data_IF_134993643214
#
_entry.id   IF_134993643214
#
_cell.length_a   1.000
_cell.length_b   1.000
_cell.length_c   1.000
_cell.angle_alpha   90.00
_cell.angle_beta   90.00
_cell.angle_gamma   90.00
#
_symmetry.space_group_name_H-M   'P 1'
#
loop_
_entity.id
_entity.type
_entity.pdbx_description
1 polymer ?
#
# COMPACT_ATOMS: atom_id res chain seq x y z
N UNK A 1 -10.99 13.07 4.92
CA UNK A 1 -9.84 12.40 4.52
C UNK A 1 -8.78 13.57 3.84
N UNK A 2 -7.61 13.75 4.26
CA UNK A 2 -6.70 14.35 3.20
C UNK A 2 -5.74 13.91 1.93
N UNK A 3 -6.09 14.24 0.95
CA UNK A 3 -4.78 13.58 -0.21
C UNK A 3 -4.23 14.60 -1.08
N UNK A 4 -3.26 13.87 -1.42
CA UNK A 4 -2.26 15.18 -2.18
C UNK A 4 -2.54 14.59 -3.47
N UNK A 5 -2.61 15.42 -4.51
CA UNK A 5 -2.43 14.78 -6.24
C UNK A 5 -1.04 15.45 -6.45
N UNK A 6 -0.02 13.86 -6.75
CA UNK A 6 0.82 14.42 -6.96
C UNK A 6 1.63 14.46 -8.36
N UNK A 7 0.97 14.48 -9.54
CA UNK A 7 0.44 14.42 -10.89
C UNK A 7 0.76 15.11 -11.81
N UNK A 8 1.72 15.58 -12.85
CA UNK A 8 1.07 16.26 -13.63
C UNK A 8 0.49 15.69 -15.02
N UNK A 9 0.54 14.66 -15.34
CA UNK A 9 -0.36 13.61 -16.36
C UNK A 9 -1.70 14.32 -16.76
N UNK A 10 -2.29 14.66 -17.41
CA UNK A 10 -3.64 15.41 -17.78
C UNK A 10 -4.52 13.95 -17.60
N UNK A 11 -4.98 12.91 -18.26
CA UNK A 11 -5.05 11.87 -18.05
C UNK A 11 -4.66 10.77 -17.85
N UNK A 12 -4.72 10.06 -17.00
CA UNK A 12 -3.97 8.73 -16.88
C UNK A 12 -4.45 7.62 -15.77
N UNK A 13 -4.39 6.35 -16.18
CA UNK A 13 -4.77 5.29 -15.06
C UNK A 13 -4.34 5.72 -13.37
N UNK A 14 -4.94 5.46 -12.48
CA UNK A 14 -4.33 6.25 -11.35
C UNK A 14 -3.45 5.30 -10.32
N UNK A 15 -2.39 5.80 -9.36
CA UNK A 15 -2.63 5.07 -8.15
C UNK A 15 -1.90 5.63 -7.10
N UNK A 16 -3.05 5.05 -5.56
CA UNK A 16 -3.22 5.33 -4.90
C UNK A 16 -1.61 4.99 -3.97
N UNK A 17 -1.17 5.89 -3.02
CA UNK A 17 -0.09 5.37 -1.88
C UNK A 17 -0.68 5.98 -0.26
N UNK A 18 -0.13 4.71 0.40
CA UNK A 18 -0.88 4.72 1.87
C UNK A 18 0.26 4.48 2.40
N UNK A 19 0.81 6.00 3.55
CA UNK A 19 2.09 5.38 3.97
C UNK A 19 2.22 5.03 5.38
N UNK A 20 2.98 4.47 6.10
CA UNK A 20 2.78 3.39 7.04
C UNK A 20 2.79 4.26 8.13
N UNK A 21 3.62 3.67 9.56
CA UNK A 21 3.02 4.43 10.64
C UNK A 21 3.64 5.61 10.97
N UNK A 22 4.15 6.82 10.35
CA UNK A 22 4.97 7.35 10.97
C UNK A 22 4.32 8.97 9.98
N UNK A 23 3.34 8.47 9.43
CA UNK A 23 2.29 9.58 8.63
C UNK A 23 3.23 9.60 7.41
N UNK A 24 2.82 10.39 6.75
CA UNK A 24 2.79 11.02 4.84
C UNK A 24 4.79 11.38 5.35
N UNK A 25 5.57 10.36 4.38
CA UNK A 25 6.60 11.09 4.50
C UNK A 25 7.46 11.49 3.02
N UNK A 26 8.72 11.62 2.97
CA UNK A 26 9.21 11.56 1.88
C UNK A 26 9.91 10.84 0.86
N UNK A 27 9.85 9.73 1.51
CA UNK A 27 9.21 8.48 0.69
C UNK A 27 8.36 8.02 -0.05
N UNK A 28 7.22 8.13 0.53
CA UNK A 28 6.06 8.27 -0.41
C UNK A 28 5.56 9.42 -1.34
N UNK A 29 6.59 10.52 -1.50
CA UNK A 29 6.84 11.28 -2.27
C UNK A 29 7.81 10.99 -3.33
N UNK A 30 8.75 10.36 -2.88
CA UNK A 30 9.60 9.37 -3.93
C UNK A 30 9.19 8.88 -5.14
N UNK A 31 8.35 7.68 -4.28
CA UNK A 31 7.47 7.09 -4.98
C UNK A 31 6.41 7.21 -5.81
N UNK A 32 5.78 8.30 -4.99
CA UNK A 32 4.73 8.95 -6.51
C UNK A 32 5.10 9.45 -7.47
N UNK A 33 6.30 9.66 -7.37
CA UNK A 33 7.19 10.76 -8.53
C UNK A 33 8.23 9.81 -9.66
N UNK A 34 8.23 8.31 -9.30
CA UNK A 34 8.80 7.51 -9.54
C UNK A 34 8.00 6.64 -10.53
N UNK A 35 6.44 6.52 -9.73
CA UNK A 35 5.20 6.29 -10.80
C UNK A 35 4.70 7.23 -11.79
N UNK A 36 4.62 8.56 -11.69
CA UNK A 36 4.47 9.36 -12.03
C UNK A 36 5.30 9.67 -13.71
N UNK A 37 6.64 8.95 -13.31
CA UNK A 37 7.84 8.92 -14.61
C UNK A 37 7.18 7.76 -15.50
N UNK A 38 6.45 6.86 -14.97
CA UNK A 38 5.74 5.28 -15.58
C UNK A 38 4.44 6.10 -16.56
N UNK A 39 3.94 7.12 -16.14
CA UNK A 39 2.94 7.68 -16.60
C UNK A 39 1.52 7.62 -16.26
N UNK A 40 1.47 6.70 -15.05
CA UNK A 40 0.49 7.20 -13.88
C UNK A 40 0.29 8.22 -13.27
N UNK A 41 -0.75 8.68 -12.95
CA UNK A 41 -1.12 9.55 -11.85
C UNK A 41 -1.09 9.36 -10.79
N UNK A 42 -0.65 9.90 -9.24
CA UNK A 42 -0.51 9.87 -8.07
C UNK A 42 -1.18 10.08 -7.23
N UNK A 43 -2.14 9.51 -5.95
CA UNK A 43 -2.93 10.05 -4.91
C UNK A 43 -2.44 9.74 -4.07
N UNK A 44 -1.55 10.50 -2.99
CA UNK A 44 -1.04 10.05 -1.45
C UNK A 44 -2.15 10.73 -0.53
N UNK A 45 -2.48 9.24 0.40
CA UNK A 45 -3.90 9.38 1.22
C UNK A 45 -3.07 9.57 2.99
N UNK A 46 -3.08 10.41 3.43
CA UNK A 46 -3.34 10.47 4.19
C UNK A 46 -4.13 10.35 5.73
N UNK A 47 -3.96 9.69 6.12
CA UNK A 47 -5.12 8.54 7.16
C UNK A 47 -5.00 9.17 8.43
N UNK A 48 -4.21 10.11 8.69
CA UNK A 48 -3.63 10.83 10.26
C UNK A 48 -4.54 11.91 10.59
N UNK A 49 -4.27 13.22 9.84
CA UNK A 49 -4.05 14.51 9.74
C UNK A 49 -5.75 14.93 9.99
N UNK A 50 -6.65 14.48 9.37
CA UNK A 50 -7.71 14.83 9.86
C UNK A 50 -8.65 14.14 11.50
N UNK A 51 -8.15 13.18 11.41
CA UNK A 51 -8.17 12.58 12.35
C UNK A 51 -7.37 13.09 13.99
N UNK A 52 -6.59 13.97 13.88
CA UNK A 52 -5.80 14.18 15.06
C UNK A 52 -4.65 13.20 15.39
N UNK A 53 -4.22 12.27 14.41
CA UNK A 53 -3.27 11.89 14.57
C UNK A 53 -1.92 12.32 14.31
N UNK A 54 -0.74 12.80 15.10
CA UNK A 54 0.39 13.35 13.96
C UNK A 54 1.90 12.37 14.01
N UNK A 55 1.47 11.36 15.27
CA UNK A 55 2.42 10.17 14.94
C UNK A 55 1.96 8.79 15.01
N UNK A 56 2.14 8.32 14.81
CA UNK A 56 1.39 6.43 15.77
C UNK A 56 2.61 5.72 15.86
N UNK A 57 3.12 5.63 17.20
CA UNK A 57 4.25 5.15 18.10
C UNK A 57 3.92 3.75 17.95
N UNK A 58 3.47 3.01 16.65
CA UNK A 58 3.32 1.45 17.00
C UNK A 58 2.32 0.67 17.67
N UNK A 59 1.62 1.69 18.05
CA UNK A 59 0.07 1.44 18.53
C UNK A 59 -1.11 1.55 17.31
N UNK A 60 -2.14 0.51 17.78
CA UNK A 60 -3.05 0.09 16.52
C UNK A 60 -4.30 1.84 17.43
N UNK A 61 -4.24 2.66 17.01
CA UNK A 61 -4.56 3.79 17.24
C UNK A 61 -6.20 3.71 16.37
N UNK A 62 -7.06 4.13 17.43
CA UNK A 62 -8.48 3.65 16.77
C UNK A 62 -9.01 5.59 15.68
N UNK A 63 -9.34 4.64 14.61
CA UNK A 63 -9.55 5.17 13.57
C UNK A 63 -8.45 5.49 12.49
N UNK A 64 -7.06 4.58 12.91
CA UNK A 64 -5.91 4.57 11.66
C UNK A 64 -5.70 2.79 11.98
N UNK A 65 -6.15 1.85 12.34
CA UNK A 65 -6.33 0.27 12.35
C UNK A 65 -6.08 0.07 10.77
N UNK A 66 -5.92 -1.28 9.96
CA UNK A 66 -5.73 -1.65 8.59
C UNK A 66 -6.75 -1.51 8.14
N UNK A 67 -8.06 -2.09 8.91
CA UNK A 67 -9.81 -1.85 8.41
C UNK A 67 -9.75 -0.22 8.16
N UNK A 68 -9.89 0.53 8.91
CA UNK A 68 -10.16 2.18 8.85
C UNK A 68 -9.13 2.37 7.82
N UNK A 69 -7.98 2.17 7.17
CA UNK A 69 -7.40 2.42 6.18
C UNK A 69 -7.91 1.97 4.58
N UNK A 70 -8.33 0.31 5.26
CA UNK A 70 -9.34 -0.03 3.90
C UNK A 70 -10.64 0.68 3.13
N UNK A 71 -11.40 1.38 4.34
CA UNK A 71 -12.37 2.17 4.42
C UNK A 71 -11.89 3.54 3.59
N UNK A 72 -10.76 4.64 3.47
CA UNK A 72 -10.15 5.31 3.12
C UNK A 72 -9.83 5.15 1.68
N UNK A 73 -9.52 3.90 1.36
CA UNK A 73 -8.74 3.89 -0.32
C UNK A 73 -10.27 3.24 -1.18
N UNK A 74 -11.25 2.91 -0.22
CA UNK A 74 -12.54 2.67 -0.51
C UNK A 74 -13.22 4.15 -1.31
N UNK A 75 -13.07 5.15 -0.86
CA UNK A 75 -13.73 6.44 -0.38
C UNK A 75 -12.71 6.98 -1.57
N UNK A 76 -11.59 7.35 -1.44
CA UNK A 76 -10.48 7.53 -2.26
C UNK A 76 -10.86 6.84 -3.89
N UNK A 77 -10.83 5.90 -3.80
CA UNK A 77 -11.12 5.50 -5.39
C UNK A 77 -12.46 6.14 -5.94
N UNK A 78 -13.61 5.82 -5.10
CA UNK A 78 -14.85 6.47 -5.86
C UNK A 78 -14.29 8.14 -5.77
N UNK A 79 -13.87 8.97 -5.18
CA UNK A 79 -13.76 10.35 -4.83
C UNK A 79 -12.79 10.64 -6.82
N UNK A 80 -11.87 9.55 -6.87
CA UNK A 80 -10.87 9.54 -7.95
C UNK A 80 -11.60 9.26 -9.36
N UNK A 81 -12.64 8.50 -9.19
CA UNK A 81 -13.75 7.73 -10.07
C UNK A 81 -14.37 9.26 -10.70
N UNK A 82 -14.46 9.75 -10.24
CA UNK A 82 -15.16 11.18 -10.41
C UNK A 82 -14.48 12.65 -11.21
N UNK A 83 -13.10 11.99 -11.11
CA UNK A 83 -12.07 13.38 -11.50
C UNK A 83 -11.80 13.33 -12.69
N UNK A 84 -11.56 14.81 -13.52
CA UNK A 84 -11.59 14.92 -15.07
C UNK A 84 -10.12 14.35 -15.22
N UNK A 85 -9.23 14.16 -14.50
CA UNK A 85 -8.35 13.80 -14.62
C UNK A 85 -7.75 12.15 -14.72
N UNK A 86 -8.81 11.72 -13.83
CA UNK A 86 -8.16 10.40 -14.40
C UNK A 86 -9.37 9.70 -15.17
N UNK A 87 -8.67 8.31 -15.97
CA UNK A 87 -8.91 7.74 -16.67
C UNK A 87 -8.26 6.06 -16.37
N UNK A 88 -9.41 5.02 -16.61
CA UNK A 88 -9.36 3.66 -16.28
C UNK A 88 -9.52 3.07 -15.26
N UNK A 89 -8.10 2.53 -15.02
CA UNK A 89 -8.08 1.99 -13.99
C UNK A 89 -7.14 2.16 -12.91
N UNK A 90 -7.31 1.54 -11.41
CA UNK A 90 -6.78 2.34 -10.18
C UNK A 90 -6.10 1.02 -9.41
N UNK A 91 -4.66 1.63 -9.02
CA UNK A 91 -4.16 0.66 -7.78
C UNK A 91 -4.05 0.90 -6.79
N UNK A 92 -3.90 0.21 -5.66
CA UNK A 92 -3.36 0.40 -4.16
C UNK A 92 -1.69 0.17 -3.78
N UNK A 93 -1.14 0.88 -3.70
CA UNK A 93 0.13 0.88 -2.69
C UNK A 93 0.49 1.06 -1.56
N UNK A 94 0.70 0.02 -0.29
CA UNK A 94 1.03 0.93 0.92
C UNK A 94 2.02 -0.27 1.31
N UNK A 95 2.62 0.60 2.17
CA UNK A 95 4.41 0.36 3.18
C UNK A 95 4.09 0.50 4.31
N UNK A 96 4.21 -0.37 5.06
CA UNK A 96 4.73 -1.23 6.25
C UNK A 96 2.91 -1.03 6.56
N UNK A 97 1.92 -0.36 7.56
CA UNK A 97 0.92 0.15 8.21
C UNK A 97 0.07 -0.16 6.96
N UNK A 98 0.64 1.12 5.59
CA UNK A 98 -0.35 1.24 4.64
C UNK A 98 -0.44 -0.25 4.11
N UNK A 99 0.50 -0.88 4.10
CA UNK A 99 0.31 -2.31 3.51
C UNK A 99 -0.22 -3.46 4.15
N UNK A 100 -0.42 -3.32 5.37
CA UNK A 100 -1.37 -3.92 6.24
C UNK A 100 -2.90 -3.27 5.91
N UNK A 101 -3.08 -1.78 5.45
CA UNK A 101 -4.38 -1.18 5.20
C UNK A 101 -4.80 -2.17 3.43
N UNK A 102 -3.22 -2.33 2.69
CA UNK A 102 -3.84 -3.02 1.83
C UNK A 102 -4.67 -4.22 1.73
N UNK A 103 -3.82 -5.18 2.64
CA UNK A 103 -3.90 -6.30 3.01
C UNK A 103 -5.40 -6.35 3.49
N UNK A 104 -5.87 -5.59 4.10
CA UNK A 104 -7.48 -5.30 4.63
C UNK A 104 -8.29 -5.21 3.57
N UNK A 105 -7.95 -4.23 2.53
CA UNK A 105 -8.32 -4.11 1.41
C UNK A 105 -9.06 -4.97 0.21
N UNK A 106 -7.96 -6.20 -0.02
CA UNK A 106 -8.16 -6.92 -0.75
C UNK A 106 -8.69 -8.19 -0.28
N UNK A 107 -8.86 -8.33 1.21
CA UNK A 107 -9.63 -8.91 1.87
C UNK A 107 -11.14 -8.99 1.76
N UNK A 108 -11.81 -9.91 0.67
CA UNK A 108 -13.68 -10.22 0.42
C UNK A 108 -13.81 -9.48 2.01
N UNK A 109 -14.24 -10.83 2.56
CA UNK A 109 -14.56 -11.22 3.70
C UNK A 109 -14.56 -9.84 4.90
N UNK A 110 -13.49 -9.24 4.99
CA UNK A 110 -13.39 -8.02 5.79
C UNK A 110 -14.13 -6.85 4.84
N UNK A 111 -14.07 -6.79 4.40
CA UNK A 111 -14.71 -5.74 3.51
C UNK A 111 -16.35 -5.68 2.97
N UNK A 112 -16.76 -6.84 3.67
CA UNK A 112 -17.97 -6.98 3.66
C UNK A 112 -18.65 -6.69 5.04
N UNK A 113 -17.75 -7.57 6.66
CA UNK A 113 -17.75 -7.66 7.65
C UNK A 113 -18.20 -6.21 7.42
N UNK A 114 -17.28 -5.01 7.57
CA UNK A 114 -17.24 -3.70 7.83
C UNK A 114 -18.24 -2.53 6.91
N UNK A 115 -18.84 -3.39 6.38
CA UNK A 115 -19.68 -2.49 5.43
C UNK A 115 -19.10 -1.88 4.28
N UNK A 116 -18.52 -2.13 3.60
CA UNK A 116 -17.80 -1.20 2.47
C UNK A 116 -18.46 -1.84 1.53
N UNK A 117 -18.25 -3.30 0.88
CA UNK A 117 -18.74 -3.86 0.04
C UNK A 117 -20.76 -3.98 0.49
N UNK A 118 -21.50 -3.89 -0.65
CA UNK A 118 -21.27 -3.35 -2.18
C UNK A 118 -21.33 -1.99 -2.67
N UNK A 119 -21.40 -1.25 -1.39
CA UNK A 119 -21.30 0.36 -1.67
C UNK A 119 -20.77 0.92 -2.49
N UNK A 120 -19.37 0.51 -2.70
CA UNK A 120 -18.22 0.78 -3.42
C UNK A 120 -18.26 0.18 -4.81
N UNK A 121 -17.96 1.30 -6.23
CA UNK A 121 -17.70 0.67 -6.99
C UNK A 121 -16.41 0.10 -7.45
N UNK A 122 -15.99 -0.68 -6.64
CA UNK A 122 -14.14 -1.60 -6.52
C UNK A 122 -14.11 -1.57 -8.03
N UNK A 123 -14.94 -1.66 -9.17
CA UNK A 123 -14.86 -2.33 -10.02
C UNK A 123 -13.46 -2.45 -11.15
N UNK A 124 -13.05 -0.61 -10.76
CA UNK A 124 -12.17 0.54 -10.93
C UNK A 124 -10.51 0.16 -10.29
N UNK A 125 -10.47 -0.88 -9.18
CA UNK A 125 -9.46 -1.03 -8.14
C UNK A 125 -9.26 -2.55 -8.93
N UNK A 126 -7.95 -2.46 -9.88
CA UNK A 126 -7.58 -4.22 -10.63
C UNK A 126 -6.32 -4.52 -9.55
N UNK A 127 -5.81 -3.49 -9.18
CA UNK A 127 -4.45 -4.36 -8.64
C UNK A 127 -4.09 -3.99 -7.29
N UNK A 128 -3.08 -4.34 -6.78
CA UNK A 128 -2.39 -3.68 -5.40
C UNK A 128 -1.12 -4.48 -5.33
N UNK A 129 -0.38 -3.45 -4.45
CA UNK A 129 1.39 -4.11 -3.88
C UNK A 129 1.33 -3.24 -2.05
N UNK A 130 1.65 -4.13 -1.95
CA UNK A 130 2.17 -4.20 -0.44
C UNK A 130 3.37 -4.16 -0.49
N UNK A 131 4.32 -3.36 0.53
CA UNK A 131 5.30 -3.18 1.18
C UNK A 131 5.44 -3.48 2.55
N UNK A 132 6.22 -4.56 2.90
CA UNK A 132 6.86 -5.22 3.54
C UNK A 132 5.59 -5.22 5.02
N UNK A 133 3.95 -5.66 4.71
CA UNK A 133 2.96 -5.18 5.33
C UNK A 133 3.09 -6.35 6.20
N UNK A 134 1.82 -5.65 7.53
CA UNK A 134 2.07 -6.56 8.56
C UNK A 134 0.42 -7.84 7.83
N UNK A 135 1.38 -8.99 8.15
CA UNK A 135 0.95 -10.34 7.72
C UNK A 135 -0.32 -11.13 9.10
N UNK A 136 -0.28 -10.17 9.83
CA UNK A 136 -1.32 -10.83 11.07
C UNK A 136 -3.20 -10.96 10.78
N UNK A 137 -3.00 -11.80 9.93
CA UNK A 137 -4.71 -11.98 9.73
C UNK A 137 -5.17 -13.09 10.93
N UNK A 138 -6.59 -12.50 11.01
CA UNK A 138 -7.66 -13.36 11.66
C UNK A 138 -7.77 -14.69 10.79
N UNK A 139 -7.82 -16.12 11.16
CA UNK A 139 -7.97 -17.08 10.19
C UNK A 139 -9.21 -16.92 9.54
N UNK A 140 -9.39 -17.62 8.27
CA UNK A 140 -8.12 -17.68 7.27
C UNK A 140 -7.65 -17.13 7.08
N UNK A 141 -6.55 -16.99 5.76
CA UNK A 141 -5.96 -16.45 5.59
C UNK A 141 -6.91 -15.15 4.21
N UNK A 142 -6.51 -14.32 3.96
CA UNK A 142 -7.53 -12.91 3.35
C UNK A 142 -7.77 -13.73 2.13
N UNK A 143 -8.75 -13.85 1.43
CA UNK A 143 -8.90 -14.54 -0.28
C UNK A 143 -9.10 -13.13 -0.63
N UNK A 144 -7.68 -13.04 -1.74
CA UNK A 144 -7.80 -11.55 -2.85
C UNK A 144 -9.06 -11.28 -3.87
N UNK A 145 -9.53 -10.41 -3.84
CA UNK A 145 -10.75 -10.44 -5.08
C UNK A 145 -9.65 -9.89 -6.61
N UNK A 146 -8.67 -9.56 -6.30
CA UNK A 146 -7.87 -8.68 -7.39
C UNK A 146 -6.15 -9.73 -6.78
N UNK A 147 -5.50 -9.75 -7.85
CA UNK A 147 -3.86 -9.41 -7.86
C UNK A 147 -3.00 -8.88 -6.95
N UNK A 148 -2.67 -9.08 -6.68
CA UNK A 148 -1.53 -8.35 -5.16
C UNK A 148 -0.11 -8.59 -5.06
N UNK A 149 1.02 -7.55 -5.34
CA UNK A 149 1.99 -7.90 -5.65
C UNK A 149 2.86 -7.39 -4.15
N UNK A 150 3.28 -8.53 -3.32
CA UNK A 150 3.82 -8.40 -1.78
C UNK A 150 5.28 -8.06 -1.72
N UNK A 151 6.06 -7.56 -1.46
CA UNK A 151 7.27 -7.51 -1.47
C UNK A 151 7.58 -7.75 0.53
N UNK A 152 8.59 -8.32 0.50
CA UNK A 152 8.55 -8.66 2.41
C UNK A 152 10.57 -8.31 2.25
N UNK A 153 11.05 -7.92 3.40
CA UNK A 153 12.35 -7.95 3.82
C UNK A 153 12.46 -9.37 4.59
N UNK A 154 13.41 -10.10 4.22
CA UNK A 154 13.65 -11.97 5.21
C UNK A 154 14.59 -11.30 6.41
N UNK A 155 14.78 -9.89 6.50
CA UNK A 155 15.53 -9.76 8.14
C UNK A 155 14.63 -8.52 8.44
N UNK A 156 13.19 -8.54 8.43
CA UNK A 156 12.01 -8.01 8.92
C UNK A 156 11.99 -8.49 10.44
N UNK A 157 12.51 -7.74 11.56
CA UNK A 157 11.87 -7.80 12.74
C UNK A 157 10.43 -7.53 13.06
N UNK A 158 10.24 -6.68 12.52
CA UNK A 158 8.88 -5.82 12.48
C UNK A 158 7.79 -6.59 12.34
N UNK A 159 7.93 -6.70 10.99
CA UNK A 159 6.53 -7.16 10.51
C UNK A 159 7.28 -8.78 9.80
N UNK A 160 7.38 -9.39 10.24
CA UNK A 160 8.10 -10.89 10.36
C UNK A 160 7.18 -11.60 9.22
N UNK A 161 8.35 -11.80 7.81
CA UNK A 161 7.65 -12.38 6.45
C UNK A 161 7.23 -14.07 6.58
N UNK A 162 7.83 -14.67 7.91
CA UNK A 162 6.99 -16.24 8.58
C UNK A 162 5.11 -15.75 8.59
N UNK A 163 4.90 -14.52 8.41
CA UNK A 163 3.54 -14.66 9.15
C UNK A 163 2.48 -14.36 7.65
N UNK A 164 3.42 -14.49 6.58
CA UNK A 164 2.61 -14.30 5.04
C UNK A 164 2.66 -15.62 4.48
N UNK A 165 3.35 -16.43 4.89
CA UNK A 165 3.81 -17.96 3.70
C UNK A 165 1.83 -18.70 4.04
N UNK A 166 1.34 -18.24 4.82
CA UNK A 166 -0.05 -18.26 4.67
C UNK A 166 -1.13 -18.14 3.81
N UNK A 167 -0.22 -17.03 3.32
CA UNK A 167 -0.73 -16.34 1.57
C UNK A 167 -0.99 -17.10 0.34
N UNK A 168 -1.47 -18.43 0.52
CA UNK A 168 -1.73 -19.54 -0.99
C UNK A 168 -2.27 -19.07 -2.22
N UNK A 169 -2.88 -18.12 -2.13
CA UNK A 169 -4.16 -17.84 -3.19
C UNK A 169 -3.12 -17.31 -4.40
N UNK A 170 -3.52 -17.63 -5.74
CA UNK A 170 -2.66 -17.68 -6.95
C UNK A 170 -2.71 -16.15 -7.43
N UNK A 171 -3.77 -15.58 -6.77
CA UNK A 171 -3.64 -13.71 -6.82
C UNK A 171 -2.32 -12.88 -5.75
N UNK A 172 -1.38 -13.75 -4.71
CA UNK A 172 -0.89 -13.48 -4.36
C UNK A 172 0.71 -13.93 -4.81
N UNK A 173 1.52 -12.42 -5.50
CA UNK A 173 2.64 -12.93 -5.85
C UNK A 173 3.66 -12.33 -4.77
N UNK A 174 3.91 -13.43 -3.97
CA UNK A 174 5.56 -12.79 -3.36
C UNK A 174 6.68 -12.96 -3.83
N UNK A 175 7.78 -12.00 -3.10
CA UNK A 175 8.99 -11.68 -3.60
C UNK A 175 9.53 -11.28 -2.20
N UNK A 176 10.66 -11.85 -1.52
CA UNK A 176 11.29 -11.62 -0.08
C UNK A 176 12.63 -11.73 -0.77
N UNK A 177 13.07 -10.45 -0.31
CA UNK A 177 14.44 -9.78 -0.54
C UNK A 177 15.66 -10.60 0.95
N UNK A 178 15.95 -11.39 0.56
CA UNK A 178 16.71 -12.49 1.83
C UNK A 178 17.13 -11.55 3.11
N UNK A 179 18.48 -10.48 2.37
CA UNK A 179 19.09 -9.63 3.28
C UNK A 179 18.45 -7.89 3.21
N UNK A 180 16.94 -7.71 3.09
CA UNK A 180 16.30 -6.35 3.02
C UNK A 180 15.75 -6.72 4.63
N UNK A 181 15.71 -5.62 5.53
CA UNK A 181 14.93 -5.26 6.93
C UNK A 181 13.49 -4.73 6.61
N UNK A 182 13.11 -4.37 7.70
CA UNK A 182 11.61 -3.14 7.70
C UNK A 182 11.94 -2.41 7.13
N UNK A 183 11.28 -1.57 6.19
CA UNK A 183 11.53 -0.02 5.32
C UNK A 183 12.66 0.04 4.22
N UNK A 184 12.75 -0.91 3.90
CA UNK A 184 13.98 -1.42 3.08
C UNK A 184 14.59 -0.17 2.03
N UNK A 185 13.68 0.29 1.69
CA UNK A 185 13.24 1.50 0.86
C UNK A 185 13.29 2.80 1.02
N UNK A 186 14.06 3.36 2.50
CA UNK A 186 13.45 4.23 3.45
C UNK A 186 15.25 4.89 3.22
N UNK A 187 15.39 5.78 2.85
CA UNK A 187 16.80 6.15 3.44
C UNK A 187 17.08 6.98 4.20
N UNK A 188 16.75 7.25 5.19
CA UNK A 188 16.94 7.69 6.22
C UNK A 188 17.72 7.93 6.67
N UNK A 189 18.68 9.28 7.27
CA UNK A 189 19.84 9.23 8.09
C UNK A 189 19.88 9.02 9.52
N UNK A 190 18.27 8.69 10.26
CA UNK A 190 18.19 8.89 11.25
C UNK A 190 16.86 7.84 11.67
N UNK A 191 16.82 6.76 12.14
CA UNK A 191 15.69 5.90 12.52
C UNK A 191 16.01 5.63 13.76
N UNK A 192 15.15 6.05 14.53
CA UNK A 192 15.31 6.09 16.19
C UNK A 192 13.73 5.06 16.40
N UNK A 193 14.17 3.81 15.60
CA UNK A 193 13.07 2.57 15.69
C UNK A 193 13.35 1.79 16.54
N UNK A 194 12.45 1.06 17.45
CA UNK A 194 12.62 0.03 17.98
C UNK A 194 13.14 -1.38 17.14
N UNK A 195 12.68 -1.45 15.70
CA UNK A 195 13.53 -2.47 14.72
C UNK A 195 14.27 -2.00 14.16
N UNK A 196 15.16 -2.96 13.46
CA UNK A 196 16.28 -2.93 12.62
C UNK A 196 15.39 -2.30 11.33
N UNK A 197 15.91 -1.05 11.02
CA UNK A 197 15.67 -0.44 9.53
C UNK A 197 17.40 -0.36 8.55
N UNK A 198 17.12 -0.34 7.42
CA UNK A 198 18.59 -0.53 6.59
C UNK A 198 18.39 -0.37 5.36
N UNK A 199 18.27 0.60 4.79
CA UNK A 199 18.45 0.98 3.00
C UNK A 199 19.05 -0.01 2.54
N UNK A 200 18.45 -0.62 1.28
CA UNK A 200 18.64 -1.85 0.64
C UNK A 200 18.52 -1.53 -0.76
N UNK A 201 19.63 -0.93 -1.52
CA UNK A 201 19.58 -0.82 -2.94
C UNK A 201 19.16 -1.76 -3.81
N UNK A 202 19.76 -3.06 -3.61
CA UNK A 202 19.18 -3.48 -4.34
C UNK A 202 18.01 -4.26 -4.38
N UNK A 203 17.56 -4.28 -3.67
CA UNK A 203 15.79 -4.66 -3.35
C UNK A 203 15.02 -3.43 -3.69
N UNK A 204 15.23 -1.98 -3.24
CA UNK A 204 14.63 -0.71 -4.22
C UNK A 204 14.80 -1.36 -5.65
N UNK A 205 15.42 -1.69 -6.45
CA UNK A 205 15.38 -1.32 -7.62
C UNK A 205 14.78 -3.04 -8.36
N UNK A 206 14.93 -3.77 -8.00
CA UNK A 206 14.26 -4.55 -8.10
C UNK A 206 12.95 -4.78 -7.48
N UNK A 207 12.71 -3.94 -6.95
CA UNK A 207 10.70 -3.97 -6.49
C UNK A 207 10.45 -2.65 -6.99
N UNK A 208 11.03 -1.71 -7.76
CA UNK A 208 11.02 -0.74 -8.85
C UNK A 208 10.48 -1.25 -9.71
N UNK A 209 11.23 -2.36 -10.65
CA UNK A 209 11.32 -3.30 -11.83
C UNK A 209 9.88 -4.19 -12.31
N UNK A 210 10.04 -4.88 -10.76
CA UNK A 210 8.72 -5.56 -10.82
C UNK A 210 7.78 -5.37 -10.69
N UNK A 211 7.67 -4.00 -10.25
CA UNK A 211 5.99 -3.38 -9.66
C UNK A 211 5.82 -2.60 -10.75
N UNK A 212 6.28 -1.91 -11.86
CA UNK A 212 6.51 -1.41 -12.80
C UNK A 212 5.81 -2.35 -13.62
N UNK A 213 6.50 -3.61 -14.36
CA UNK A 213 6.04 -4.92 -14.80
C UNK A 213 4.60 -4.87 -14.22
N UNK A 214 4.46 -4.81 -13.03
CA UNK A 214 3.09 -5.63 -12.20
C UNK A 214 1.63 -4.90 -12.56
N UNK A 215 2.58 -3.21 -12.68
CA UNK A 215 1.29 -2.00 -13.08
C UNK A 215 1.19 -1.88 -14.23
N UNK A 216 2.11 -2.32 -15.21
CA UNK A 216 2.18 -2.48 -16.82
C UNK A 216 1.01 -3.30 -17.07
N UNK A 217 0.97 -4.55 -16.58
CA UNK A 217 -0.15 -5.44 -16.63
C UNK A 217 -1.70 -5.33 -16.30
N UNK A 218 -1.54 -5.14 -15.63
CA UNK A 218 -2.74 -4.49 -14.60
C UNK A 218 -3.60 -3.40 -14.86
N UNK A 219 -3.31 -2.42 -15.36
CA UNK A 219 -3.21 -0.83 -14.98
C UNK A 219 -3.63 -0.68 -16.88
N UNK A 220 -3.52 -1.26 -17.85
CA UNK A 220 -3.46 -1.32 -19.62
C UNK A 220 -4.44 -2.26 -20.14
#
# INVERSE_FOLDING_TARGET
>A
MVYERVSKTAKAPTVILAHGSAGVSANNHWWANVINEWGYNTVIVDHYTLRGIYRHTGRMVEGARMRDRAKDFADVANWIGKQPWHEGRISIIGFSMGGGGVMAFVNTDLMQEIGVMPAVNLNQVVAAVAFYPSCLFRKPPPQPRIPVLVFLGGRDDLAKPEYCGEMNDAKFLIKTFPDATHSFDENLPFAVTTFTQRYNSNAVSESKEMMKIFLDKHMH
#
